data_IF_225014591702
#
_entry.id   IF_225014591702
#
_cell.length_a   1.000
_cell.length_b   1.000
_cell.length_c   1.000
_cell.angle_alpha   90.00
_cell.angle_beta   90.00
_cell.angle_gamma   90.00
#
_symmetry.space_group_name_H-M   'P 1'
#
loop_
_entity.id
_entity.type
_entity.pdbx_description
1 polymer ?
#
# COMPACT_ATOMS: atom_id res chain seq x y z
N UNK A 1 27.21 -15.94 -20.56
CA UNK A 1 25.70 -14.81 -19.42
C UNK A 1 26.08 -13.40 -18.88
N UNK A 2 26.24 -12.09 -19.26
CA UNK A 2 26.48 -11.26 -19.23
C UNK A 2 25.36 -10.66 -18.25
N UNK A 3 25.62 -10.24 -17.20
CA UNK A 3 25.06 -9.99 -16.47
C UNK A 3 24.72 -8.11 -17.01
N UNK A 4 23.97 -8.08 -17.39
CA UNK A 4 23.01 -6.86 -17.46
C UNK A 4 23.36 -5.96 -16.38
N UNK A 5 23.85 -5.11 -15.86
CA UNK A 5 23.72 -4.30 -14.70
C UNK A 5 21.85 -3.55 -14.93
N UNK A 6 21.40 -3.41 -13.74
CA UNK A 6 19.95 -2.73 -13.79
C UNK A 6 20.17 -1.34 -13.95
N UNK A 7 19.55 -1.21 -15.08
CA UNK A 7 19.46 0.93 -15.06
C UNK A 7 19.66 0.90 -13.84
N UNK A 8 19.78 2.25 -13.77
CA UNK A 8 19.99 2.93 -12.65
C UNK A 8 18.33 3.25 -12.09
N UNK A 9 17.95 3.41 -10.71
CA UNK A 9 16.62 3.84 -10.34
C UNK A 9 16.10 5.36 -10.34
N UNK A 10 15.04 5.54 -10.79
CA UNK A 10 14.54 6.80 -11.01
C UNK A 10 14.76 7.57 -9.70
N UNK A 11 14.89 8.92 -9.68
CA UNK A 11 14.84 10.11 -8.49
C UNK A 11 13.12 9.86 -8.53
N UNK A 12 12.83 9.69 -7.16
CA UNK A 12 11.66 9.79 -6.79
C UNK A 12 11.22 10.84 -6.32
N UNK A 13 10.01 11.46 -7.46
CA UNK A 13 9.06 12.74 -7.06
C UNK A 13 8.04 13.05 -6.82
N UNK A 14 7.21 14.04 -6.71
CA UNK A 14 6.14 13.77 -6.37
C UNK A 14 5.18 13.65 -7.56
N UNK A 15 5.40 13.85 -8.34
CA UNK A 15 4.73 13.24 -9.96
C UNK A 15 4.74 12.27 -9.99
N UNK A 16 6.28 11.26 -9.96
CA UNK A 16 6.21 9.93 -9.90
C UNK A 16 5.68 9.44 -9.21
N UNK A 17 5.41 9.66 -7.95
CA UNK A 17 4.31 9.24 -6.69
C UNK A 17 2.87 9.71 -7.24
N UNK A 18 2.65 10.51 -7.50
CA UNK A 18 1.07 10.54 -8.21
C UNK A 18 0.51 9.57 -9.47
N UNK A 19 2.02 9.53 -10.57
CA UNK A 19 1.53 8.18 -11.39
C UNK A 19 1.44 6.83 -10.74
N UNK A 20 2.28 7.06 -10.02
CA UNK A 20 2.24 5.61 -8.94
C UNK A 20 1.00 5.47 -8.32
N UNK A 21 -0.22 6.35 -8.30
CA UNK A 21 -1.68 6.42 -7.72
C UNK A 21 -1.54 6.90 -6.48
N UNK A 22 -0.36 7.18 -5.74
CA UNK A 22 -0.34 7.51 -4.53
C UNK A 22 -0.80 9.34 -4.47
N UNK A 23 -1.44 9.46 -3.85
CA UNK A 23 -1.97 11.13 -3.17
C UNK A 23 -1.04 11.66 -2.89
N UNK A 24 -0.83 12.93 -2.80
CA UNK A 24 0.16 14.02 -2.13
C UNK A 24 0.24 13.66 -0.41
N UNK A 25 -1.12 13.33 0.65
CA UNK A 25 -0.94 13.44 1.40
C UNK A 25 -0.35 12.03 1.80
N UNK A 26 -0.69 10.69 0.86
CA UNK A 26 -0.03 9.35 0.99
C UNK A 26 1.42 9.81 1.02
N UNK A 27 2.32 10.59 -0.43
CA UNK A 27 3.32 10.45 -0.35
C UNK A 27 4.01 11.35 1.33
N UNK A 28 3.53 12.07 1.50
CA UNK A 28 3.94 13.02 2.51
C UNK A 28 3.66 12.12 3.91
N UNK A 29 3.42 11.24 3.94
CA UNK A 29 2.80 10.19 5.14
C UNK A 29 3.94 9.25 4.88
N UNK A 30 4.51 8.39 3.63
CA UNK A 30 5.42 8.13 3.34
C UNK A 30 6.61 8.23 4.21
N UNK A 31 6.98 9.73 3.23
CA UNK A 31 8.40 10.41 3.99
C UNK A 31 8.55 10.50 5.83
N UNK A 32 7.07 10.71 6.23
CA UNK A 32 6.81 10.86 7.56
C UNK A 32 7.25 9.92 8.38
N UNK A 33 6.98 8.60 7.60
CA UNK A 33 7.43 6.89 8.19
C UNK A 33 8.74 6.30 7.99
N UNK A 34 8.85 7.22 7.03
CA UNK A 34 10.66 6.30 6.58
C UNK A 34 11.51 7.17 7.22
N UNK A 35 11.08 8.66 7.49
CA UNK A 35 12.28 9.77 8.08
C UNK A 35 13.35 10.38 7.06
N UNK A 36 12.69 9.84 5.94
CA UNK A 36 13.56 10.05 4.56
C UNK A 36 12.62 10.04 3.27
N UNK A 37 13.08 10.55 2.09
CA UNK A 37 12.42 10.30 0.97
C UNK A 37 12.66 8.77 0.47
N UNK A 38 11.26 7.97 -0.10
CA UNK A 38 11.64 6.54 -0.13
C UNK A 38 12.26 6.67 -1.63
N UNK A 39 13.36 5.27 -1.57
CA UNK A 39 13.31 5.09 -3.10
C UNK A 39 12.00 4.35 -3.96
N UNK A 40 13.19 4.40 -5.02
CA UNK A 40 11.96 3.78 -6.18
C UNK A 40 11.27 2.40 -5.67
N UNK A 41 12.14 1.63 -5.11
CA UNK A 41 11.66 0.26 -5.14
C UNK A 41 10.24 0.64 -3.71
N UNK A 42 10.60 1.15 -2.71
CA UNK A 42 9.52 1.72 -2.11
C UNK A 42 8.51 2.58 -1.88
N UNK A 43 8.81 2.82 -2.91
CA UNK A 43 7.46 3.82 -3.61
C UNK A 43 6.93 3.08 -4.20
N UNK A 44 7.37 1.92 -5.04
CA UNK A 44 6.81 0.63 -5.64
C UNK A 44 5.55 0.04 -4.70
N UNK A 45 6.68 -0.32 -3.39
CA UNK A 45 5.52 -0.74 -3.05
C UNK A 45 4.71 -0.41 -2.01
N UNK A 46 5.30 1.24 -1.99
CA UNK A 46 3.49 1.59 -0.96
C UNK A 46 2.50 1.99 -1.90
N UNK A 47 2.69 2.02 -3.40
CA UNK A 47 2.09 2.30 -4.20
C UNK A 47 1.19 1.06 -4.02
N UNK A 48 1.46 -0.44 -4.35
CA UNK A 48 0.50 -1.40 -3.90
C UNK A 48 0.08 -1.33 -2.83
N UNK A 49 0.94 -1.74 -2.08
CA UNK A 49 -0.04 -1.87 -0.75
C UNK A 49 -1.00 -1.33 -0.14
N UNK A 50 -0.46 0.14 -0.63
CA UNK A 50 -1.93 1.06 -0.39
C UNK A 50 -3.26 1.18 -1.40
N UNK A 51 -3.00 0.82 -2.52
CA UNK A 51 -4.08 0.34 -3.64
C UNK A 51 -5.36 0.09 -2.91
N UNK A 52 -6.38 0.48 -3.49
CA UNK A 52 -7.64 -0.23 -2.75
C UNK A 52 -7.95 -1.20 -2.88
N UNK A 53 -7.24 -2.01 -3.89
CA UNK A 53 -7.22 -3.45 -3.81
C UNK A 53 -6.41 -4.35 -2.92
N UNK A 54 -5.32 -3.90 -2.15
CA UNK A 54 -4.78 -4.65 -1.23
C UNK A 54 -5.15 -4.08 -0.07
N UNK A 55 -5.36 -2.93 -0.13
CA UNK A 55 -6.10 -2.00 1.11
C UNK A 55 -7.61 -2.01 1.50
N UNK A 56 -8.42 -2.08 1.09
CA UNK A 56 -9.78 -2.14 0.72
C UNK A 56 -10.04 -1.02 2.01
N UNK A 57 -9.56 0.36 1.25
CA UNK A 57 -9.45 1.52 2.20
C UNK A 57 -10.62 2.02 1.73
N UNK A 58 -11.40 1.94 0.74
CA UNK A 58 -12.88 2.47 0.96
C UNK A 58 -13.80 1.40 1.63
N UNK A 59 -14.01 -0.02 0.89
CA UNK A 59 -14.40 -1.03 1.49
C UNK A 59 -14.90 -1.18 2.75
N UNK A 60 -13.41 -1.09 3.67
CA UNK A 60 -13.04 -1.66 4.96
C UNK A 60 -13.93 -0.59 6.22
N UNK A 61 -14.71 0.49 5.85
CA UNK A 61 -15.75 1.23 6.40
C UNK A 61 -16.76 0.28 6.43
N UNK A 62 -17.34 0.27 5.14
CA UNK A 62 -18.67 -0.85 5.47
C UNK A 62 -19.05 -2.29 5.89
N UNK A 63 -17.45 -2.77 5.59
CA UNK A 63 -17.49 -4.19 6.06
C UNK A 63 -17.55 -4.08 7.40
N UNK A 64 -17.29 -3.33 7.96
CA UNK A 64 -17.58 -3.09 9.67
C UNK A 64 -18.71 -2.93 10.08
N UNK A 65 -19.63 -2.69 9.55
CA UNK A 65 -21.28 -2.92 10.19
C UNK A 65 -22.03 -3.70 9.90
N UNK A 66 -20.98 -5.02 9.25
CA UNK A 66 -21.66 -6.61 9.41
C UNK A 66 -21.64 -6.94 10.98
N UNK A 67 -22.56 -7.79 11.29
CA UNK A 67 -22.41 -8.64 12.62
C UNK A 67 -21.45 -9.78 12.38
N UNK A 68 -19.93 -9.56 13.03
CA UNK A 68 -18.61 -10.63 13.00
C UNK A 68 -18.62 -11.62 13.59
N UNK A 69 -19.65 -11.64 14.64
CA UNK A 69 -19.26 -12.87 15.89
C UNK A 69 -21.10 -13.30 15.86
N UNK A 70 -20.86 -14.21 16.42
CA UNK A 70 -22.32 -15.22 17.09
C UNK A 70 -22.22 -16.39 17.18
N UNK A 71 -22.99 -17.68 17.64
CA UNK A 71 -23.17 -18.76 18.09
C UNK A 71 -22.43 -19.89 16.91
N UNK A 72 -22.87 -19.53 16.01
CA UNK A 72 -22.35 -20.05 14.77
C UNK A 72 -21.44 -20.09 13.73
N UNK A 73 -20.90 -18.99 14.56
CA UNK A 73 -19.81 -18.59 13.62
C UNK A 73 -18.36 -19.35 14.18
N UNK A 74 -16.94 -19.79 13.20
CA UNK A 74 -16.36 -20.30 13.91
C UNK A 74 -15.13 -20.00 13.67
N UNK A 75 -14.61 -19.23 12.77
CA UNK A 75 -13.50 -18.49 12.31
C UNK A 75 -14.13 -16.98 12.62
N UNK A 76 -13.04 -15.91 13.25
CA UNK A 76 -13.42 -14.29 13.47
C UNK A 76 -12.94 -14.05 11.55
N UNK A 77 -13.95 -12.46 11.39
CA UNK A 77 -13.87 -11.72 10.42
C UNK A 77 -11.82 -11.54 10.52
N UNK A 78 -11.31 -11.69 9.70
CA UNK A 78 -9.88 -11.07 9.62
C UNK A 78 -9.08 -12.54 10.74
N UNK A 79 -9.26 -13.65 10.86
CA UNK A 79 -8.60 -14.67 10.98
C UNK A 79 -8.23 -15.57 9.95
N UNK A 80 -6.65 -16.46 9.24
CA UNK A 80 -6.84 -17.16 8.36
C UNK A 80 -7.93 -18.88 9.01
N UNK A 81 -8.18 -18.93 8.18
CA UNK A 81 -8.61 -20.21 8.03
C UNK A 81 -8.22 -21.64 7.92
#
# INVERSE_FOLDING_TARGET
MTRKTPPADPVVTPELAKRHGLTEEEFERIKKILGREPNFTELGIFSVMWSEHCSYKNSRKELKKFPTAGRNILVKAGEEN
#
